data_IF_100001194587
#
_entry.id   IF_100001194587
#
_cell.length_a   1.000
_cell.length_b   1.000
_cell.length_c   1.000
_cell.angle_alpha   90.00
_cell.angle_beta   90.00
_cell.angle_gamma   90.00
#
_symmetry.space_group_name_H-M   'P 1'
#
loop_
_entity.id
_entity.type
_entity.pdbx_description
1 polymer ?
#
# COMPACT_ATOMS: atom_id res chain seq x y z
N UNK A 1 -8.25 -14.49 9.44
CA UNK A 1 -6.86 -14.23 9.12
C UNK A 1 -6.43 -12.85 9.59
N UNK A 2 -6.21 -12.72 10.89
CA UNK A 2 -5.81 -11.44 11.48
C UNK A 2 -4.51 -10.95 10.86
N UNK A 3 -3.56 -11.87 10.66
CA UNK A 3 -2.27 -11.52 10.08
C UNK A 3 -2.45 -10.75 8.77
N UNK A 4 -3.52 -11.06 8.05
CA UNK A 4 -3.79 -10.40 6.78
C UNK A 4 -3.79 -8.88 6.94
N UNK A 5 -4.34 -8.41 8.05
CA UNK A 5 -4.39 -6.98 8.32
C UNK A 5 -3.04 -6.47 8.82
N UNK A 6 -2.25 -7.37 9.41
CA UNK A 6 -0.94 -7.02 9.93
C UNK A 6 0.08 -6.90 8.80
N UNK A 7 0.34 -8.01 8.12
CA UNK A 7 1.30 -8.03 7.02
C UNK A 7 0.98 -6.95 6.00
N UNK A 8 -0.31 -6.63 5.86
CA UNK A 8 -0.75 -5.62 4.91
C UNK A 8 -0.54 -4.22 5.46
N UNK A 9 -1.05 -3.98 6.67
CA UNK A 9 -0.90 -2.68 7.29
C UNK A 9 0.55 -2.26 7.40
N UNK A 10 1.43 -3.22 7.70
CA UNK A 10 2.84 -2.93 7.84
C UNK A 10 3.51 -2.79 6.48
N UNK A 11 2.91 -3.41 5.46
CA UNK A 11 3.45 -3.34 4.11
C UNK A 11 3.01 -2.06 3.41
N UNK A 12 1.87 -1.52 3.84
CA UNK A 12 1.33 -0.30 3.26
C UNK A 12 2.24 0.89 3.56
N UNK A 13 2.48 1.13 4.85
CA UNK A 13 3.32 2.23 5.28
C UNK A 13 4.71 2.16 4.64
N UNK A 14 5.11 0.94 4.27
CA UNK A 14 6.41 0.76 3.64
C UNK A 14 6.62 1.67 2.45
N UNK A 15 5.54 2.00 1.76
CA UNK A 15 5.62 2.88 0.59
C UNK A 15 5.45 4.34 0.99
N UNK A 16 4.22 4.72 1.34
CA UNK A 16 3.96 6.08 1.74
C UNK A 16 2.67 6.62 1.13
N UNK A 17 2.51 7.93 1.16
CA UNK A 17 1.32 8.58 0.61
C UNK A 17 1.43 8.73 -0.90
N UNK A 18 2.45 9.48 -1.34
CA UNK A 18 2.64 9.69 -2.76
C UNK A 18 3.42 8.57 -3.41
N UNK A 19 4.16 7.81 -2.60
CA UNK A 19 4.95 6.70 -3.10
C UNK A 19 4.07 5.67 -3.81
N UNK A 20 3.16 5.06 -3.06
CA UNK A 20 2.27 4.06 -3.62
C UNK A 20 1.29 4.68 -4.60
N UNK A 21 1.02 5.97 -4.42
CA UNK A 21 0.10 6.69 -5.29
C UNK A 21 0.73 6.93 -6.66
N UNK A 22 2.06 6.97 -6.69
CA UNK A 22 2.79 7.19 -7.95
C UNK A 22 2.31 6.21 -9.02
N UNK A 23 2.11 4.96 -8.63
CA UNK A 23 1.67 3.94 -9.57
C UNK A 23 0.19 4.11 -9.91
N UNK A 24 -0.55 4.74 -9.01
CA UNK A 24 -1.98 4.96 -9.21
C UNK A 24 -2.21 6.17 -10.12
N UNK A 25 -1.29 7.12 -10.08
CA UNK A 25 -1.39 8.33 -10.90
C UNK A 25 -1.62 7.97 -12.36
N UNK A 26 -1.04 6.85 -12.79
CA UNK A 26 -1.18 6.41 -14.17
C UNK A 26 -2.24 5.31 -14.28
N UNK A 27 -2.14 4.31 -13.41
CA UNK A 27 -3.10 3.21 -13.42
C UNK A 27 -3.68 3.00 -12.02
N UNK A 28 -4.51 3.93 -11.59
CA UNK A 28 -5.15 3.86 -10.28
C UNK A 28 -5.98 2.58 -10.15
N UNK A 29 -5.66 1.78 -9.15
CA UNK A 29 -6.38 0.52 -8.90
C UNK A 29 -7.63 0.77 -8.07
#
# INVERSE_FOLDING_TARGET
SAILAITLGIFATGYGMGVQKAINDRRKK
#
